data_IF_847480527601
#
_entry.id   IF_847480527601
#
_cell.length_a   1.000
_cell.length_b   1.000
_cell.length_c   1.000
_cell.angle_alpha   90.00
_cell.angle_beta   90.00
_cell.angle_gamma   90.00
#
_symmetry.space_group_name_H-M   'P 1'
#
loop_
_entity.id
_entity.type
_entity.pdbx_description
1 polymer ?
#
# COMPACT_ATOMS: atom_id res chain seq x y z
N UNK A 1 28.24 12.75 16.60
CA UNK A 1 27.15 13.02 16.98
C UNK A 1 26.71 11.78 18.15
N UNK A 2 26.34 12.24 19.21
CA UNK A 2 25.88 10.68 20.37
C UNK A 2 24.70 10.49 19.95
N UNK A 3 24.40 9.12 20.20
CA UNK A 3 22.96 8.80 20.09
C UNK A 3 22.20 9.14 21.68
N UNK A 4 21.28 10.04 20.83
CA UNK A 4 20.11 10.17 22.05
C UNK A 4 18.88 9.19 21.65
N UNK A 5 17.76 8.97 23.29
CA UNK A 5 16.80 7.96 23.01
C UNK A 5 15.53 9.33 22.74
N UNK A 6 14.87 8.57 22.10
CA UNK A 6 13.78 9.12 21.05
C UNK A 6 13.07 9.90 22.51
N UNK A 7 12.02 11.02 22.21
CA UNK A 7 11.21 11.59 23.32
C UNK A 7 9.93 10.25 23.66
N UNK A 8 9.75 10.25 25.05
CA UNK A 8 9.13 9.92 25.47
C UNK A 8 7.66 10.51 26.47
N UNK A 9 6.96 10.61 25.68
CA UNK A 9 5.64 11.32 26.53
C UNK A 9 4.41 10.36 26.43
N UNK A 10 3.83 9.95 27.08
CA UNK A 10 2.50 9.02 27.31
C UNK A 10 1.31 9.85 27.43
N UNK A 11 1.43 11.05 27.94
CA UNK A 11 0.21 11.95 28.10
C UNK A 11 0.02 12.80 26.63
N UNK A 12 0.86 12.36 25.77
CA UNK A 12 0.70 13.35 24.46
C UNK A 12 -0.82 12.91 23.73
N UNK A 13 -1.03 13.75 23.69
CA UNK A 13 -2.59 14.55 23.05
C UNK A 13 -1.92 14.66 21.48
N UNK A 14 -3.21 14.13 20.63
CA UNK A 14 -3.01 14.60 18.83
C UNK A 14 -4.14 14.99 18.89
N UNK A 15 -4.72 16.38 18.24
CA UNK A 15 -5.23 17.03 17.66
C UNK A 15 -6.45 16.59 16.98
N UNK A 16 -5.78 15.72 16.54
CA UNK A 16 -6.11 14.90 14.57
C UNK A 16 -5.40 13.80 14.62
N UNK A 17 -6.36 12.67 14.38
CA UNK A 17 -5.30 11.39 13.72
C UNK A 17 -4.15 11.73 13.13
N UNK A 18 -3.36 11.00 13.26
CA UNK A 18 -1.75 10.93 12.56
C UNK A 18 -2.24 10.31 11.09
N UNK A 19 -2.15 11.04 10.12
CA UNK A 19 -1.69 10.70 8.77
C UNK A 19 -0.95 9.61 8.64
N UNK A 20 -1.33 8.65 8.40
CA UNK A 20 -0.43 7.21 7.63
C UNK A 20 0.54 7.70 6.87
N UNK A 21 0.34 8.29 6.07
CA UNK A 21 1.24 9.23 4.92
C UNK A 21 2.44 9.57 5.31
N UNK A 22 1.90 10.44 5.88
CA UNK A 22 3.21 11.49 7.14
C UNK A 22 4.10 10.90 7.19
N UNK A 23 4.10 9.13 7.63
CA UNK A 23 5.53 8.10 7.95
C UNK A 23 6.22 7.90 6.72
N UNK A 24 5.61 8.40 5.60
CA UNK A 24 6.46 7.08 3.95
C UNK A 24 7.05 8.98 3.45
N UNK A 25 7.90 8.93 3.32
CA UNK A 25 8.76 10.19 2.16
C UNK A 25 7.94 10.86 1.19
N UNK A 26 7.89 11.99 0.87
CA UNK A 26 6.99 11.59 -0.43
C UNK A 26 7.67 10.95 -1.92
N UNK A 27 9.22 11.17 -1.67
CA UNK A 27 9.74 10.69 -3.09
C UNK A 27 9.44 9.09 -2.82
N UNK A 28 9.26 8.24 -1.91
CA UNK A 28 9.27 6.83 -1.76
C UNK A 28 8.68 6.01 -3.12
N UNK A 29 8.81 5.33 -3.77
CA UNK A 29 8.13 4.57 -4.66
C UNK A 29 7.26 4.46 -4.55
N UNK A 30 6.27 3.87 -2.89
CA UNK A 30 4.83 2.90 -3.30
C UNK A 30 3.97 4.60 -3.13
N UNK A 31 4.61 5.79 -2.91
CA UNK A 31 3.74 6.80 -2.96
C UNK A 31 3.55 7.36 -4.68
N UNK A 32 4.57 6.82 -5.76
CA UNK A 32 4.68 6.87 -6.87
C UNK A 32 3.80 5.85 -7.27
N UNK A 33 3.51 4.71 -6.86
CA UNK A 33 2.97 3.55 -7.32
C UNK A 33 1.42 3.67 -7.19
N UNK A 34 1.24 4.56 -5.49
CA UNK A 34 0.05 4.79 -5.40
C UNK A 34 -0.96 5.66 -6.56
N UNK A 35 -0.22 6.86 -6.62
CA UNK A 35 -0.64 8.43 -7.62
C UNK A 35 -0.86 7.65 -9.54
N UNK A 36 0.06 6.92 -9.66
CA UNK A 36 -0.06 6.03 -10.65
C UNK A 36 -1.62 5.35 -11.15
N UNK A 37 -1.47 4.54 -10.22
CA UNK A 37 -2.67 3.39 -9.87
C UNK A 37 -3.79 4.59 -9.98
N UNK A 38 -3.90 5.57 -9.01
CA UNK A 38 -5.14 5.92 -8.85
C UNK A 38 -5.35 6.82 -9.95
N UNK A 39 -5.32 6.80 -11.20
CA UNK A 39 -4.89 7.10 -12.52
C UNK A 39 -5.48 6.07 -12.98
N UNK A 40 -5.09 5.23 -12.79
CA UNK A 40 -5.68 4.11 -13.84
C UNK A 40 -6.65 3.56 -13.76
N UNK A 41 -7.61 3.32 -15.09
CA UNK A 41 -8.86 2.82 -15.32
C UNK A 41 -9.10 1.14 -15.07
N UNK A 42 -9.46 0.98 -13.89
CA UNK A 42 -9.72 -0.18 -13.18
C UNK A 42 -11.13 -1.07 -13.31
N UNK A 43 -12.01 -0.28 -14.16
CA UNK A 43 -13.39 -0.20 -14.11
C UNK A 43 -13.98 -2.06 -14.28
N UNK A 44 -12.80 -2.48 -15.45
CA UNK A 44 -13.21 -4.13 -16.47
C UNK A 44 -12.20 -5.22 -15.12
N UNK A 45 -11.72 -4.95 -14.40
CA UNK A 45 -11.30 -5.86 -13.28
C UNK A 45 -12.27 -5.68 -12.50
N UNK A 46 -12.95 -4.65 -11.62
CA UNK A 46 -14.09 -4.26 -10.30
C UNK A 46 -15.22 -4.44 -11.12
N UNK A 47 -15.56 -4.63 -12.85
CA UNK A 47 -17.15 -5.14 -13.10
C UNK A 47 -16.97 -6.93 -13.20
N UNK A 48 -15.80 -7.85 -13.59
CA UNK A 48 -15.12 -9.04 -13.38
C UNK A 48 -15.53 -9.75 -12.08
N UNK A 49 -15.45 -9.00 -11.06
CA UNK A 49 -14.93 -9.68 -9.66
C UNK A 49 -16.41 -9.15 -8.65
N UNK A 50 -16.99 -8.11 -9.18
CA UNK A 50 -18.25 -7.70 -8.93
C UNK A 50 -19.69 -8.71 -9.05
N UNK A 51 -19.67 -9.58 -10.29
CA UNK A 51 -20.15 -10.57 -11.17
C UNK A 51 -19.61 -11.95 -10.62
N UNK A 52 -18.89 -12.43 -9.60
CA UNK A 52 -18.25 -13.82 -9.45
C UNK A 52 -18.90 -13.89 -8.10
N UNK A 53 -18.97 -14.93 -8.12
CA UNK A 53 -20.20 -15.64 -6.93
C UNK A 53 -18.64 -16.42 -6.31
N UNK A 54 -18.27 -16.81 -6.62
CA UNK A 54 -17.30 -18.14 -6.10
C UNK A 54 -15.89 -17.43 -4.96
N UNK A 55 -15.60 -18.26 -3.99
CA UNK A 55 -14.62 -17.92 -3.06
C UNK A 55 -14.53 -16.86 -2.13
N UNK A 56 -13.92 -16.69 -1.70
CA UNK A 56 -13.96 -15.87 -0.42
C UNK A 56 -13.85 -14.10 -0.93
N UNK A 57 -14.63 -13.04 -0.39
CA UNK A 57 -14.36 -11.84 -0.90
C UNK A 57 -13.38 -11.44 -1.70
N UNK A 58 -13.23 -10.95 -2.51
CA UNK A 58 -11.97 -10.35 -3.53
C UNK A 58 -11.26 -9.27 -2.48
N UNK A 59 -10.42 -8.90 -2.84
CA UNK A 59 -9.05 -7.99 -2.52
C UNK A 59 -9.80 -6.86 -3.34
N UNK A 60 -9.60 -5.43 -2.84
CA UNK A 60 -9.59 -4.68 -3.79
C UNK A 60 -8.86 -4.58 -4.55
N UNK A 61 -9.26 -4.58 -6.24
CA UNK A 61 -8.37 -4.42 -7.56
C UNK A 61 -7.10 -3.32 -7.61
N UNK A 62 -7.33 -1.87 -6.97
CA UNK A 62 -6.48 -0.94 -7.02
C UNK A 62 -5.54 -1.53 -6.00
N UNK A 63 -5.73 -1.94 -4.73
CA UNK A 63 -4.65 -2.61 -3.77
C UNK A 63 -3.85 -3.48 -4.41
N UNK A 64 -4.52 -4.78 -5.40
CA UNK A 64 -3.49 -5.76 -5.92
C UNK A 64 -2.88 -5.40 -6.92
N UNK A 65 -3.09 -4.48 -7.44
CA UNK A 65 -2.58 -3.53 -8.74
C UNK A 65 -1.30 -2.84 -7.82
N UNK A 66 -1.31 -2.07 -7.06
CA UNK A 66 -0.14 -1.50 -6.25
C UNK A 66 0.55 -2.30 -5.61
N UNK A 67 0.49 -3.26 -5.32
CA UNK A 67 0.81 -4.42 -4.54
C UNK A 67 1.93 -5.20 -5.97
N UNK A 68 1.25 -5.31 -7.02
CA UNK A 68 1.72 -6.57 -8.22
C UNK A 68 2.83 -5.52 -8.92
N UNK A 69 2.62 -4.19 -9.37
CA UNK A 69 3.95 -2.81 -10.00
C UNK A 69 4.84 -2.73 -8.92
N UNK A 70 4.28 -2.30 -7.09
CA UNK A 70 5.23 -2.37 -6.25
C UNK A 70 6.66 -3.45 -6.39
N UNK A 71 6.35 -4.78 -6.19
CA UNK A 71 6.92 -6.15 -6.47
C UNK A 71 7.91 -6.23 -7.87
N UNK A 72 7.12 -6.29 -9.03
CA UNK A 72 8.20 -5.56 -10.00
C UNK A 72 9.04 -4.63 -10.22
N UNK A 73 9.01 -3.62 -9.60
CA UNK A 73 9.64 -2.50 -9.58
C UNK A 73 10.85 -2.69 -8.87
N UNK A 74 10.58 -3.47 -7.67
CA UNK A 74 11.68 -3.86 -6.92
C UNK A 74 12.25 -5.17 -7.02
N UNK A 75 11.79 -5.89 -8.33
CA UNK A 75 12.56 -6.79 -8.84
C UNK A 75 12.10 -7.93 -8.46
N UNK A 76 11.08 -7.96 -7.79
CA UNK A 76 10.33 -9.52 -7.13
C UNK A 76 8.89 -9.65 -8.45
N UNK A 77 9.03 -10.91 -9.38
CA UNK A 77 8.40 -11.32 -10.35
C UNK A 77 7.43 -12.25 -10.18
N UNK A 78 7.89 -13.61 -8.81
CA UNK A 78 7.02 -14.36 -8.31
C UNK A 78 6.05 -14.41 -7.67
N UNK A 79 4.69 -14.61 -7.94
CA UNK A 79 3.56 -14.10 -7.33
C UNK A 79 3.76 -14.98 -6.09
N UNK A 80 4.59 -16.08 -5.53
CA UNK A 80 4.89 -17.00 -4.47
C UNK A 80 5.63 -16.09 -3.48
N UNK A 81 7.06 -15.39 -4.13
CA UNK A 81 7.73 -14.78 -3.47
C UNK A 81 7.00 -13.04 -2.94
N UNK A 82 6.29 -12.91 -3.83
CA UNK A 82 5.50 -11.31 -3.65
C UNK A 82 4.45 -12.03 -2.27
N UNK A 83 3.40 -12.84 -2.14
CA UNK A 83 2.73 -13.36 -1.42
C UNK A 83 3.78 -13.57 0.19
N UNK A 84 4.87 -13.94 0.61
CA UNK A 84 6.02 -14.09 1.08
C UNK A 84 6.49 -12.79 1.71
N UNK A 85 6.59 -12.38 1.14
CA UNK A 85 6.78 -10.58 1.06
C UNK A 85 5.84 -9.54 2.18
N UNK A 86 4.82 -10.45 2.21
CA UNK A 86 3.60 -9.28 2.34
C UNK A 86 3.38 -9.64 3.62
#
# INVERSE_FOLDING_TARGET
>A
MSKTYRTYDQDQNFLMPIDIRDWIPEDHLAVYINNLVDQLDLSKIYEYYEREERGYPPYNPAMMTKILLYAYCTGITSSRKIDKSL
#
